data_IF_581220993601
#
_entry.id   IF_581220993601
#
_cell.length_a   1.000
_cell.length_b   1.000
_cell.length_c   1.000
_cell.angle_alpha   90.00
_cell.angle_beta   90.00
_cell.angle_gamma   90.00
#
_symmetry.space_group_name_H-M   'P 1'
#
loop_
_entity.id
_entity.type
_entity.pdbx_description
1 polymer ?
#
# COMPACT_ATOMS: atom_id res chain seq x y z
N UNK A 1 -14.60 -7.55 -31.04
CA UNK A 1 -15.52 -7.31 -29.54
C UNK A 1 -15.21 -9.33 -29.53
N UNK A 2 -14.34 -9.41 -28.50
CA UNK A 2 -14.24 -11.06 -27.82
C UNK A 2 -15.29 -11.22 -26.50
N UNK A 3 -16.02 -11.62 -27.40
CA UNK A 3 -17.41 -12.39 -26.01
C UNK A 3 -16.73 -13.38 -25.15
N UNK A 4 -16.05 -13.02 -24.07
CA UNK A 4 -15.21 -14.39 -22.81
C UNK A 4 -16.51 -14.93 -22.30
N UNK A 5 -16.93 -15.78 -23.38
CA UNK A 5 -17.87 -16.99 -23.05
C UNK A 5 -17.60 -17.08 -21.17
N UNK A 6 -18.56 -16.81 -20.63
CA UNK A 6 -18.41 -17.45 -19.01
C UNK A 6 -18.61 -18.93 -18.97
N UNK A 7 -17.83 -19.88 -18.23
CA UNK A 7 -17.99 -21.36 -18.49
C UNK A 7 -19.54 -21.61 -18.40
N UNK A 8 -20.15 -22.63 -18.79
CA UNK A 8 -21.58 -22.86 -18.00
C UNK A 8 -21.51 -23.54 -17.01
N UNK A 9 -20.41 -23.84 -16.53
CA UNK A 9 -20.08 -24.54 -15.13
C UNK A 9 -19.64 -23.70 -13.96
N UNK A 10 -19.77 -22.30 -14.52
CA UNK A 10 -19.39 -21.12 -13.61
C UNK A 10 -20.74 -20.92 -12.85
N UNK A 11 -20.21 -21.09 -11.27
CA UNK A 11 -20.95 -20.61 -10.14
C UNK A 11 -20.98 -19.19 -9.79
N UNK A 12 -21.83 -18.15 -9.36
CA UNK A 12 -22.01 -16.93 -8.67
C UNK A 12 -22.07 -17.18 -7.44
N UNK A 13 -20.99 -15.98 -6.71
CA UNK A 13 -21.34 -16.35 -5.34
C UNK A 13 -21.59 -14.38 -5.12
N UNK A 14 -22.20 -13.84 -4.09
CA UNK A 14 -22.14 -12.41 -4.17
C UNK A 14 -21.25 -11.99 -3.72
N UNK A 15 -20.01 -11.33 -3.50
CA UNK A 15 -18.64 -10.23 -2.73
C UNK A 15 -18.69 -10.56 -1.24
N UNK A 16 -19.80 -10.18 -0.77
CA UNK A 16 -19.90 -9.85 0.57
C UNK A 16 -20.24 -11.28 1.01
N UNK A 17 -21.29 -12.43 0.39
CA UNK A 17 -21.02 -13.70 0.69
C UNK A 17 -20.03 -13.98 0.83
N UNK A 18 -19.02 -14.47 0.04
CA UNK A 18 -17.78 -15.08 -0.34
C UNK A 18 -16.99 -14.63 1.33
N UNK A 19 -16.84 -13.29 1.26
CA UNK A 19 -16.55 -12.37 2.18
C UNK A 19 -16.70 -12.97 3.77
N UNK A 20 -18.27 -13.24 4.18
CA UNK A 20 -18.57 -13.78 5.24
C UNK A 20 -18.46 -15.40 5.33
N UNK A 21 -18.19 -16.23 4.39
CA UNK A 21 -17.53 -17.61 4.16
C UNK A 21 -16.26 -17.69 4.87
N UNK A 22 -15.67 -17.02 3.88
CA UNK A 22 -13.97 -16.95 4.15
C UNK A 22 -13.66 -16.94 5.47
N UNK A 23 -14.20 -15.59 6.05
CA UNK A 23 -13.92 -14.81 7.19
C UNK A 23 -14.41 -16.39 8.76
N UNK A 24 -15.89 -16.92 8.03
CA UNK A 24 -16.16 -18.17 9.36
C UNK A 24 -15.09 -19.49 9.13
N UNK A 25 -14.53 -19.36 7.83
CA UNK A 25 -13.64 -20.61 7.38
C UNK A 25 -11.98 -20.59 8.59
N UNK A 26 -11.75 -18.94 7.76
CA UNK A 26 -10.36 -18.18 8.56
C UNK A 26 -10.49 -18.43 10.35
N UNK A 27 -11.40 -17.97 11.12
CA UNK A 27 -11.53 -18.11 12.48
C UNK A 27 -11.65 -19.50 12.98
N UNK A 28 -12.67 -20.54 12.17
CA UNK A 28 -12.52 -21.65 12.82
C UNK A 28 -11.37 -22.56 12.60
N UNK A 29 -10.57 -22.27 11.86
CA UNK A 29 -8.83 -22.77 11.88
C UNK A 29 -7.97 -21.97 12.59
N UNK A 30 -8.67 -20.99 13.40
CA UNK A 30 -7.57 -20.51 14.64
C UNK A 30 -6.96 -19.06 14.08
N UNK A 31 -7.85 -18.14 12.87
CA UNK A 31 -7.41 -17.00 12.84
C UNK A 31 -7.99 -16.09 14.11
N UNK A 32 -7.55 -15.15 14.62
CA UNK A 32 -8.48 -13.96 15.03
C UNK A 32 -9.40 -13.70 14.14
N UNK A 33 -10.51 -12.53 14.77
CA UNK A 33 -11.79 -12.07 14.17
C UNK A 33 -11.43 -10.69 13.40
N UNK A 34 -10.51 -10.24 13.47
CA UNK A 34 -9.42 -9.07 12.35
C UNK A 34 -8.34 -9.67 11.56
N UNK A 35 -8.08 -11.16 11.92
CA UNK A 35 -7.24 -11.01 10.95
C UNK A 35 -7.79 -12.20 9.88
N UNK A 36 -9.18 -13.06 10.42
CA UNK A 36 -10.37 -13.91 9.64
C UNK A 36 -11.15 -12.72 8.71
N UNK A 37 -10.89 -11.37 9.38
CA UNK A 37 -12.32 -10.12 8.04
C UNK A 37 -11.08 -9.61 7.45
N UNK A 38 -9.46 -8.89 7.60
CA UNK A 38 -9.17 -8.66 7.05
C UNK A 38 -8.42 -9.85 5.42
N UNK A 39 -7.78 -10.90 5.97
CA UNK A 39 -8.02 -11.80 4.76
C UNK A 39 -8.86 -12.17 4.12
N UNK A 40 -10.09 -12.40 4.50
CA UNK A 40 -11.22 -13.13 3.96
C UNK A 40 -11.56 -11.45 2.72
N UNK A 41 -11.64 -10.40 3.54
CA UNK A 41 -11.90 -9.17 2.38
C UNK A 41 -10.72 -9.22 1.17
N UNK A 42 -9.47 -9.41 1.61
CA UNK A 42 -8.16 -9.22 0.81
C UNK A 42 -8.08 -10.71 -0.25
N UNK A 43 -8.39 -11.92 0.31
CA UNK A 43 -9.13 -13.23 -0.73
C UNK A 43 -10.11 -12.89 -1.76
N UNK A 44 -11.27 -12.55 -0.81
CA UNK A 44 -12.67 -12.00 -2.24
C UNK A 44 -11.85 -10.91 -3.00
N UNK A 45 -11.58 -10.06 -2.58
CA UNK A 45 -10.97 -8.64 -3.49
C UNK A 45 -9.81 -9.53 -4.48
N UNK A 46 -8.72 -10.47 -4.51
CA UNK A 46 -8.39 -10.97 -5.63
C UNK A 46 -8.94 -11.90 -6.25
N UNK A 47 -10.42 -12.46 -5.89
CA UNK A 47 -11.05 -13.90 -6.76
C UNK A 47 -11.85 -12.41 -7.65
N UNK A 48 -12.77 -11.85 -7.09
CA UNK A 48 -13.42 -10.61 -7.32
C UNK A 48 -12.74 -9.73 -8.86
N UNK A 49 -11.31 -9.68 -8.71
CA UNK A 49 -10.59 -8.95 -9.64
C UNK A 49 -9.73 -10.01 -10.94
N UNK A 50 -10.34 -11.10 -10.86
CA UNK A 50 -9.94 -12.52 -11.65
C UNK A 50 -8.51 -12.57 -11.47
N UNK A 51 -7.68 -12.27 -10.10
CA UNK A 51 -6.07 -12.78 -9.57
C UNK A 51 -6.70 -14.11 -8.76
N UNK A 52 -7.32 -15.35 -10.03
CA UNK A 52 -7.40 -16.79 -9.00
C UNK A 52 -6.51 -17.35 -8.20
N UNK A 53 -5.51 -16.80 -9.10
CA UNK A 53 -3.98 -17.43 -7.86
C UNK A 53 -3.57 -17.32 -6.49
N UNK A 54 -4.21 -15.61 -6.16
CA UNK A 54 -4.54 -14.79 -4.88
C UNK A 54 -5.72 -15.29 -4.08
N UNK A 55 -6.66 -15.58 -5.23
CA UNK A 55 -8.04 -15.74 -5.07
C UNK A 55 -8.85 -17.15 -3.41
N UNK A 56 -9.78 -17.46 -3.88
CA UNK A 56 -10.09 -18.61 -3.40
C UNK A 56 -9.00 -19.92 -3.46
N UNK A 57 -8.41 -19.89 -4.56
CA UNK A 57 -7.42 -21.33 -4.38
C UNK A 57 -6.28 -21.21 -3.24
N UNK A 58 -6.21 -19.95 -2.59
CA UNK A 58 -5.26 -19.82 -1.37
C UNK A 58 -5.86 -20.44 -0.18
N UNK A 59 -7.09 -20.51 -0.06
CA UNK A 59 -7.89 -20.65 1.32
C UNK A 59 -7.42 -22.17 1.88
N UNK A 60 -7.02 -23.20 1.66
CA UNK A 60 -6.62 -24.62 1.48
C UNK A 60 -5.43 -24.66 2.66
N UNK A 61 -4.27 -23.48 1.61
CA UNK A 61 -2.87 -23.39 2.31
C UNK A 61 -3.24 -22.29 3.70
N UNK A 62 -3.95 -21.30 3.63
CA UNK A 62 -4.31 -20.17 4.78
C UNK A 62 -4.72 -21.33 5.70
N UNK A 63 -5.86 -22.40 5.71
CA UNK A 63 -5.94 -22.71 6.68
C UNK A 63 -5.47 -24.25 6.94
N UNK A 64 -4.58 -24.70 6.24
CA UNK A 64 -3.10 -25.47 6.81
C UNK A 64 -2.52 -24.76 7.69
N UNK A 65 -1.73 -23.36 7.41
CA UNK A 65 -0.75 -23.47 8.21
C UNK A 65 -1.63 -22.97 9.64
N UNK A 66 -2.55 -22.01 9.59
CA UNK A 66 -3.08 -21.49 10.87
C UNK A 66 -3.27 -22.97 11.97
N UNK A 67 -4.17 -24.11 11.28
CA UNK A 67 -4.25 -25.45 11.94
C UNK A 67 -2.83 -26.33 12.20
N UNK A 68 -1.52 -26.30 12.03
CA UNK A 68 -0.28 -26.66 11.81
C UNK A 68 0.64 -25.79 13.27
N UNK A 69 -0.55 -24.52 13.23
CA UNK A 69 0.44 -23.34 14.25
C UNK A 69 1.63 -22.80 13.85
N UNK A 70 1.83 -22.98 12.11
CA UNK A 70 3.10 -22.54 11.39
C UNK A 70 2.54 -20.94 11.22
N UNK A 71 1.83 -20.31 11.24
CA UNK A 71 1.42 -19.09 11.48
C UNK A 71 0.01 -18.94 12.72
N UNK A 72 0.89 -18.14 13.45
CA UNK A 72 0.19 -17.28 14.38
C UNK A 72 -0.95 -16.93 13.93
N UNK A 73 -2.41 -17.11 14.25
CA UNK A 73 -3.56 -16.13 14.45
C UNK A 73 -3.98 -15.09 15.03
N UNK A 74 -3.74 -15.07 16.08
CA UNK A 74 -3.89 -14.56 17.38
C UNK A 74 -2.78 -13.02 17.14
N UNK A 75 -1.32 -13.41 16.82
CA UNK A 75 -0.21 -12.67 16.47
C UNK A 75 -0.57 -11.01 16.67
N UNK A 76 0.06 -10.13 17.80
CA UNK A 76 -0.28 -9.07 17.89
C UNK A 76 1.39 -8.32 17.30
N UNK A 77 1.26 -7.83 16.32
CA UNK A 77 2.93 -7.14 15.66
C UNK A 77 3.27 -6.05 16.65
N UNK A 78 4.49 -6.29 16.85
CA UNK A 78 5.60 -5.02 17.46
C UNK A 78 6.06 -4.07 16.72
N UNK A 79 5.46 -2.80 16.89
CA UNK A 79 5.53 -1.85 16.22
C UNK A 79 6.41 -0.81 16.63
N UNK A 80 7.92 -0.40 15.60
CA UNK A 80 8.84 0.56 16.32
C UNK A 80 8.87 1.77 15.03
N UNK A 81 8.13 3.18 15.56
CA UNK A 81 8.81 4.34 14.50
C UNK A 81 10.18 4.38 14.92
N UNK A 82 11.11 4.39 14.01
CA UNK A 82 12.66 4.56 13.94
C UNK A 82 12.87 5.65 13.14
N UNK A 83 12.41 6.48 12.71
CA UNK A 83 12.35 7.86 12.57
C UNK A 83 11.14 8.62 12.03
N UNK A 84 11.74 9.89 11.55
CA UNK A 84 10.28 10.68 10.94
C UNK A 84 8.97 9.79 9.94
N UNK A 85 10.26 9.21 9.46
CA UNK A 85 9.72 8.59 8.00
C UNK A 85 9.86 7.02 8.09
N UNK A 86 10.39 6.24 8.96
CA UNK A 86 10.53 5.18 8.80
C UNK A 86 9.92 4.27 10.04
N UNK A 87 8.96 3.34 10.05
CA UNK A 87 8.51 2.45 10.61
C UNK A 87 9.11 0.76 10.38
N UNK A 88 9.33 0.28 11.76
CA UNK A 88 9.45 -1.03 11.44
C UNK A 88 8.39 -2.13 12.25
N UNK A 89 8.33 -3.43 11.76
CA UNK A 89 7.09 -4.19 12.14
C UNK A 89 7.50 -5.45 12.27
N UNK A 90 7.63 -5.99 13.27
CA UNK A 90 7.63 -7.61 13.13
C UNK A 90 6.08 -7.91 13.76
N UNK A 91 6.03 -8.91 12.76
CA UNK A 91 3.87 -9.59 12.01
C UNK A 91 4.51 -10.45 13.77
N UNK A 92 5.43 -11.12 14.25
CA UNK A 92 5.23 -11.83 15.46
C UNK A 92 5.08 -13.58 15.32
N UNK A 93 5.32 -13.58 13.62
CA UNK A 93 4.87 -14.98 12.94
C UNK A 93 3.71 -15.14 12.75
N UNK A 94 2.51 -13.81 12.58
CA UNK A 94 1.75 -14.04 12.21
C UNK A 94 1.56 -13.32 10.40
N UNK A 95 0.61 -13.13 10.03
CA UNK A 95 -0.21 -12.64 8.59
C UNK A 95 0.73 -10.99 7.92
N UNK A 96 0.76 -11.20 7.62
CA UNK A 96 1.54 -9.93 6.60
C UNK A 96 0.16 -8.28 6.91
N UNK A 97 -0.90 -9.07 6.34
CA UNK A 97 -1.86 -7.95 5.72
C UNK A 97 -2.49 -7.23 7.40
N UNK A 98 -2.92 -8.29 8.15
CA UNK A 98 -3.71 -7.60 9.61
C UNK A 98 -2.23 -6.60 10.39
N UNK A 99 -0.99 -6.95 9.91
CA UNK A 99 0.59 -6.31 10.43
C UNK A 99 0.62 -4.90 9.76
N UNK A 100 0.06 -4.44 8.23
CA UNK A 100 0.13 -3.65 7.81
C UNK A 100 -1.37 -3.03 7.91
N UNK A 101 -2.33 -3.55 8.15
CA UNK A 101 -3.48 -2.60 8.32
C UNK A 101 -3.50 -1.93 10.02
N UNK A 102 -2.73 -2.78 11.00
CA UNK A 102 -2.58 -2.30 12.39
C UNK A 102 -2.06 -0.67 12.34
N UNK A 103 -0.94 -0.11 11.29
CA UNK A 103 -0.26 0.80 11.24
C UNK A 103 -0.78 1.68 10.52
N UNK A 104 -1.81 1.44 10.18
CA UNK A 104 -2.36 2.19 8.46
C UNK A 104 -2.42 3.77 8.92
N UNK A 105 -3.21 3.76 10.28
CA UNK A 105 -3.03 4.95 10.54
C UNK A 105 -1.63 5.97 10.77
N UNK A 106 -0.45 5.30 11.17
CA UNK A 106 0.78 5.79 11.71
C UNK A 106 1.32 6.16 10.52
N UNK A 107 1.02 5.24 9.44
CA UNK A 107 1.76 5.60 7.69
C UNK A 107 1.12 6.90 7.56
N UNK A 108 -0.30 7.33 7.84
CA UNK A 108 -0.97 7.67 6.97
C UNK A 108 -0.33 9.32 7.63
N UNK A 109 -0.25 9.04 9.34
CA UNK A 109 0.30 10.43 10.14
C UNK A 109 1.74 11.08 9.76
N UNK A 110 2.85 10.27 9.31
CA UNK A 110 4.12 9.79 8.97
C UNK A 110 4.00 10.51 7.48
N UNK A 111 3.55 10.43 6.62
CA UNK A 111 3.26 10.91 5.06
C UNK A 111 2.63 12.58 5.09
N UNK A 112 1.49 13.05 6.18
CA UNK A 112 1.35 14.02 6.69
C UNK A 112 2.33 15.31 7.27
N UNK A 113 3.07 14.22 8.05
CA UNK A 113 4.54 15.28 8.79
C UNK A 113 4.94 15.24 8.24
N UNK A 114 5.90 14.49 6.57
CA UNK A 114 6.99 13.99 6.42
C UNK A 114 6.72 14.11 5.15
N UNK A 115 6.22 14.08 4.10
CA UNK A 115 5.87 13.88 2.55
C UNK A 115 6.12 12.37 2.19
N UNK A 116 6.60 11.74 3.16
CA UNK A 116 6.89 10.02 2.98
C UNK A 116 6.51 9.23 3.81
N UNK A 117 6.44 7.95 3.67
CA UNK A 117 6.42 6.47 4.63
C UNK A 117 7.07 5.54 4.21
N UNK A 118 8.19 4.94 4.78
CA UNK A 118 8.72 3.56 4.22
C UNK A 118 8.60 2.82 5.66
N UNK A 119 7.93 1.35 5.06
CA UNK A 119 7.66 0.25 6.32
C UNK A 119 8.39 -0.63 6.24
N UNK A 120 9.48 -0.94 6.84
CA UNK A 120 10.10 -2.61 7.39
C UNK A 120 9.48 -3.65 7.81
N UNK A 121 8.46 -4.34 6.75
CA UNK A 121 8.15 -5.66 8.15
C UNK A 121 8.72 -7.15 7.75
N UNK A 122 8.55 -7.56 8.73
CA UNK A 122 10.04 -8.97 9.10
C UNK A 122 8.92 -9.55 9.69
N UNK A 123 9.42 -11.29 10.06
CA UNK A 123 8.67 -12.33 10.73
C UNK A 123 7.42 -12.56 10.46
N UNK A 124 6.55 -12.69 9.02
CA UNK A 124 5.16 -12.39 8.56
C UNK A 124 5.20 -13.63 7.10
N UNK A 125 3.83 -13.86 7.58
CA UNK A 125 3.52 -14.59 6.02
C UNK A 125 2.26 -13.72 4.92
N UNK A 126 2.68 -13.51 4.06
CA UNK A 126 2.01 -13.34 2.83
C UNK A 126 1.67 -13.88 2.17
N UNK A 127 0.26 -14.25 1.50
CA UNK A 127 -0.36 -15.48 0.49
C UNK A 127 -0.80 -14.69 -0.33
N UNK A 128 -1.29 -13.31 -0.74
CA UNK A 128 -2.04 -12.62 -1.37
C UNK A 128 -1.08 -12.23 -2.65
N UNK A 129 -1.50 -11.13 -3.80
CA UNK A 129 -1.18 -10.60 -4.63
C UNK A 129 -0.81 -9.04 -3.95
N UNK A 130 0.75 -8.48 -4.78
CA UNK A 130 1.03 -6.83 -3.68
C UNK A 130 -0.17 -5.64 -4.13
N UNK A 131 -1.13 -5.78 -5.21
CA UNK A 131 -1.86 -4.75 -5.08
C UNK A 131 -2.94 -4.43 -4.24
N UNK A 132 -3.52 -5.33 -3.33
CA UNK A 132 -4.85 -4.90 -2.24
C UNK A 132 -3.52 -3.84 -1.33
N UNK A 133 -2.49 -4.16 -0.77
CA UNK A 133 -1.43 -3.46 0.10
C UNK A 133 -1.29 -2.02 -0.89
N UNK A 134 -1.10 -1.59 -2.10
CA UNK A 134 -0.65 -0.58 -2.74
C UNK A 134 -2.28 0.05 -3.30
N UNK A 135 -3.32 -0.22 -3.21
CA UNK A 135 -4.34 0.60 -3.57
C UNK A 135 -5.30 1.44 -2.52
N UNK A 136 -5.31 0.97 -1.74
CA UNK A 136 -5.80 2.25 -0.78
C UNK A 136 -5.20 3.53 -0.89
N UNK A 137 -3.49 3.36 -0.89
CA UNK A 137 -2.69 4.43 -1.21
C UNK A 137 -3.41 5.07 -2.30
N UNK A 138 -3.11 4.61 -3.78
CA UNK A 138 -3.32 4.81 -4.75
C UNK A 138 -4.61 5.65 -4.59
N UNK A 139 -5.92 5.17 -4.01
CA UNK A 139 -6.99 5.78 -4.28
C UNK A 139 -7.21 6.92 -3.07
N UNK A 140 -5.95 7.34 -2.30
CA UNK A 140 -5.68 8.43 -1.60
C UNK A 140 -5.04 9.60 -2.30
N UNK A 141 -4.66 9.48 -3.47
CA UNK A 141 -3.79 10.29 -4.28
C UNK A 141 -2.33 9.80 -4.09
N UNK A 142 -1.79 8.76 -3.28
CA UNK A 142 -0.31 8.52 -3.03
C UNK A 142 0.13 7.79 -4.19
N UNK A 143 1.64 7.90 -4.16
CA UNK A 143 2.20 6.69 -5.05
C UNK A 143 2.65 5.83 -3.62
N UNK A 144 2.40 4.40 -4.30
CA UNK A 144 2.33 3.48 -3.16
C UNK A 144 3.64 2.42 -4.36
N UNK A 145 5.19 1.96 -3.48
CA UNK A 145 5.81 1.05 -3.65
C UNK A 145 5.88 -0.25 -2.81
N UNK A 146 5.41 -1.26 -3.25
CA UNK A 146 5.12 -2.56 -2.08
C UNK A 146 6.11 -3.65 -2.71
N UNK A 147 7.43 -4.52 -2.01
CA UNK A 147 7.66 -5.75 -2.40
C UNK A 147 7.52 -6.29 -0.97
N UNK A 148 7.59 -7.93 -1.54
CA UNK A 148 7.86 -9.35 -0.83
C UNK A 148 8.95 -10.11 -1.09
N UNK A 149 9.13 -10.51 -0.72
CA UNK A 149 9.87 -12.12 -1.27
C UNK A 149 9.05 -13.27 -0.36
N UNK A 150 9.33 -14.31 -1.35
CA UNK A 150 8.61 -15.71 -1.23
C UNK A 150 10.02 -16.74 -1.44
N UNK A 151 9.95 -17.86 -1.13
CA UNK A 151 10.26 -19.09 -1.57
C UNK A 151 10.47 -19.63 -3.00
N UNK A 152 11.59 -20.16 -3.32
CA UNK A 152 12.57 -19.94 -4.53
C UNK A 152 12.32 -21.42 -4.96
N UNK A 153 10.53 -21.62 -5.24
CA UNK A 153 10.19 -23.25 -5.80
C UNK A 153 10.39 -23.49 -7.11
N UNK A 154 10.06 -21.97 -7.77
CA UNK A 154 9.86 -22.01 -9.32
C UNK A 154 10.83 -20.51 -9.55
N UNK A 155 12.17 -20.69 -9.60
CA UNK A 155 12.82 -20.51 -10.29
C UNK A 155 13.37 -21.47 -11.15
N UNK A 156 13.02 -20.74 -12.94
CA UNK A 156 13.55 -21.49 -13.86
C UNK A 156 15.01 -20.82 -14.10
N UNK A 157 15.86 -21.05 -13.17
CA UNK A 157 17.16 -20.45 -13.15
C UNK A 157 18.22 -21.10 -14.24
N UNK A 158 18.18 -20.24 -15.27
CA UNK A 158 19.92 -20.41 -15.89
C UNK A 158 20.79 -20.04 -14.58
N UNK A 159 21.24 -21.28 -13.72
CA UNK A 159 21.98 -21.29 -12.57
C UNK A 159 23.16 -20.13 -12.28
N UNK A 160 23.72 -19.04 -11.65
CA UNK A 160 22.98 -20.04 -10.01
C UNK A 160 23.52 -19.12 -8.77
N UNK A 161 23.15 -19.30 -7.68
CA UNK A 161 23.17 -19.13 -5.88
C UNK A 161 22.06 -17.66 -6.00
N UNK A 162 21.14 -17.89 -5.39
CA UNK A 162 20.50 -17.24 -4.24
C UNK A 162 19.32 -16.20 -5.31
N UNK A 163 18.74 -16.60 -5.67
CA UNK A 163 17.43 -16.51 -6.00
C UNK A 163 15.91 -15.70 -5.50
N UNK A 164 16.26 -14.65 -5.17
CA UNK A 164 14.66 -13.80 -4.35
C UNK A 164 14.07 -13.62 -6.24
N UNK A 165 12.42 -14.32 -5.60
CA UNK A 165 11.58 -13.66 -6.63
C UNK A 165 10.95 -12.52 -6.56
N UNK A 166 11.30 -11.59 -7.39
CA UNK A 166 10.53 -9.68 -7.58
C UNK A 166 9.31 -9.88 -8.58
N UNK A 167 8.61 -9.37 -7.80
CA UNK A 167 7.08 -9.35 -8.08
C UNK A 167 7.06 -7.91 -8.07
N UNK A 168 7.78 -7.05 -9.53
CA UNK A 168 7.35 -5.57 -9.53
C UNK A 168 5.85 -5.22 -9.91
N UNK A 169 4.94 -4.83 -8.99
CA UNK A 169 3.52 -4.62 -9.41
C UNK A 169 3.93 -3.06 -9.14
N UNK A 170 4.51 -1.78 -10.26
CA UNK A 170 4.55 -0.69 -10.28
C UNK A 170 3.28 -0.06 -11.02
N UNK A 171 2.04 -0.49 -10.21
CA UNK A 171 1.05 0.05 -10.80
C UNK A 171 0.80 1.56 -10.55
N UNK A 172 1.05 2.51 -11.59
CA UNK A 172 1.05 3.92 -11.68
C UNK A 172 -0.26 4.53 -11.93
N UNK A 173 -0.88 4.43 -10.55
CA UNK A 173 -2.37 4.97 -10.01
C UNK A 173 -2.34 6.58 -9.71
N UNK A 174 -2.85 7.23 -10.96
CA UNK A 174 -2.56 8.51 -10.54
C UNK A 174 -3.98 8.39 -10.40
N UNK A 175 -4.56 9.83 -9.37
CA UNK A 175 -6.42 10.46 -9.25
C UNK A 175 -7.10 10.08 -11.34
N UNK A 176 -7.38 9.12 -10.87
CA UNK A 176 -8.71 9.30 -12.06
C UNK A 176 -9.82 10.02 -12.26
N UNK A 177 -10.30 10.94 -13.20
CA UNK A 177 -11.58 12.10 -12.82
C UNK A 177 -12.65 10.59 -13.35
N UNK A 178 -13.45 10.59 -12.93
CA UNK A 178 -14.32 9.87 -13.33
C UNK A 178 -14.84 10.24 -13.92
N UNK A 179 -15.93 9.43 -14.86
CA UNK A 179 -16.39 9.25 -16.34
C UNK A 179 -17.79 10.45 -15.43
N UNK A 180 -17.74 12.09 -15.81
CA UNK A 180 -18.65 12.89 -15.59
C UNK A 180 -18.34 13.98 -15.06
N UNK A 181 -16.81 13.92 -14.88
CA UNK A 181 -16.31 15.56 -14.44
C UNK A 181 -16.07 16.30 -15.88
N UNK A 182 -17.39 17.34 -16.11
CA UNK A 182 -17.38 18.38 -17.30
C UNK A 182 -16.29 19.18 -17.32
N UNK A 183 -15.21 19.57 -17.83
CA UNK A 183 -14.30 20.43 -18.33
C UNK A 183 -14.62 21.80 -18.80
N UNK A 184 -15.24 22.47 -17.31
CA UNK A 184 -15.65 23.66 -17.82
C UNK A 184 -15.02 24.80 -18.47
N UNK A 185 -14.72 25.14 -19.67
CA UNK A 185 -14.01 26.14 -20.36
C UNK A 185 -13.68 27.31 -19.83
N UNK A 186 -12.37 27.22 -19.33
CA UNK A 186 -12.12 28.93 -19.07
C UNK A 186 -12.06 29.78 -20.23
N UNK A 187 -12.75 30.73 -19.74
CA UNK A 187 -12.87 31.39 -21.15
C UNK A 187 -11.65 32.76 -20.64
N UNK A 188 -10.83 32.58 -21.56
CA UNK A 188 -9.51 33.82 -22.39
C UNK A 188 -10.37 34.84 -22.57
N UNK A 189 -9.39 35.80 -21.85
CA UNK A 189 -9.67 37.79 -22.40
C UNK A 189 -8.77 37.90 -22.40
N UNK A 190 -8.08 38.43 -23.57
CA UNK A 190 -6.57 39.40 -23.84
C UNK A 190 -6.86 40.85 -23.51
N UNK A 191 -5.70 41.28 -23.22
CA UNK A 191 -5.10 42.67 -23.24
C UNK A 191 -6.15 43.64 -23.20
N UNK A 192 -6.27 44.91 -21.88
CA UNK A 192 -5.80 46.17 -22.29
C UNK A 192 -4.47 46.62 -21.85
N UNK A 193 -3.93 47.82 -23.12
CA UNK A 193 -2.46 48.31 -22.20
C UNK A 193 -3.35 49.47 -22.10
N UNK A 194 -2.27 50.49 -21.58
CA UNK A 194 -2.46 52.06 -21.43
C UNK A 194 -2.54 52.26 -19.40
N UNK A 195 -1.57 53.20 -19.55
CA UNK A 195 -0.34 54.04 -20.29
C UNK A 195 -0.20 55.18 -18.30
N UNK A 196 1.10 55.05 -18.29
CA UNK A 196 1.96 56.19 -17.56
C UNK A 196 1.58 56.63 -15.79
N UNK A 197 2.21 57.01 -14.99
CA UNK A 197 3.54 57.28 -15.24
C UNK A 197 4.42 57.61 -13.73
N UNK A 198 5.77 58.01 -14.23
CA UNK A 198 6.52 58.38 -12.86
C UNK A 198 6.59 58.30 -11.49
N UNK A 199 7.93 57.89 -11.43
CA UNK A 199 8.84 57.87 -9.69
C UNK A 199 9.83 56.97 -9.30
N UNK A 200 11.16 57.26 -9.90
CA UNK A 200 12.55 57.24 -9.87
C UNK A 200 12.49 57.46 -7.89
N UNK A 201 12.81 56.89 -7.68
CA UNK A 201 14.63 56.00 -7.58
C UNK A 201 15.61 56.94 -6.45
N UNK A 202 16.52 57.64 -5.73
CA UNK A 202 17.55 56.19 -5.36
C UNK A 202 17.68 55.76 -3.77
N UNK A 203 17.70 54.45 -3.07
CA UNK A 203 18.83 53.86 -2.55
C UNK A 203 19.51 54.27 -1.29
N UNK A 204 19.92 53.54 -0.89
CA UNK A 204 21.71 53.79 0.03
C UNK A 204 22.04 52.24 0.41
N UNK A 205 23.44 51.97 0.35
CA UNK A 205 24.36 50.83 0.83
C UNK A 205 24.12 50.41 2.60
N UNK A 206 24.12 49.57 3.19
CA UNK A 206 24.94 48.47 3.71
C UNK A 206 26.22 49.10 4.55
N UNK A 207 26.94 48.20 5.26
CA UNK A 207 26.78 46.98 6.00
C UNK A 207 27.23 46.57 7.28
N UNK A 208 26.99 45.51 7.87
CA UNK A 208 28.06 44.54 8.90
C UNK A 208 28.72 45.58 9.88
N UNK A 209 28.58 45.13 11.31
CA UNK A 209 28.95 44.38 12.16
C UNK A 209 29.86 43.46 12.81
N UNK A 210 30.48 43.02 13.06
CA UNK A 210 30.72 41.58 13.72
C UNK A 210 31.27 41.95 15.42
N UNK A 211 31.20 41.47 16.14
CA UNK A 211 32.01 40.90 17.59
C UNK A 211 32.58 39.82 17.71
N UNK A 212 34.11 39.69 18.17
CA UNK A 212 34.52 38.74 18.99
C UNK A 212 34.64 39.02 20.12
N UNK A 213 34.17 38.04 21.40
CA UNK A 213 34.96 37.45 21.58
C UNK A 213 34.37 36.32 22.55
N UNK A 214 34.84 35.14 23.36
CA UNK A 214 36.46 34.39 23.05
C UNK A 214 36.65 32.97 24.24
N UNK A 215 37.45 32.46 24.01
CA UNK A 215 37.81 30.96 25.25
C UNK A 215 39.11 31.32 25.28
N UNK A 216 39.21 30.73 26.52
CA UNK A 216 38.67 28.68 27.04
C UNK A 216 38.60 29.06 28.29
N UNK A 217 37.80 27.68 28.81
CA UNK A 217 38.38 26.92 30.54
C UNK A 217 38.48 25.34 29.77
#
# INVERSE_FOLDING_TARGET
MMTFALDPNASHIPFDLLVLRLQSLLAKAGASETAAAILARNCAGCERDGTFSHGVFRIPGYLSTLRSGWVDGHARPQISRVGASYLRIDAMNGFAQPALEAVRKDIRAMIGESGAAIVALRNSHHFSALWPDVEPWADAGLVALTMVYGDAHRAFAHRPRRAGLFDHHVRRSGPHPGPGQDRGAAPGRRARRDGGAAGAVPGRHQPRRRHHLQRPL
#
